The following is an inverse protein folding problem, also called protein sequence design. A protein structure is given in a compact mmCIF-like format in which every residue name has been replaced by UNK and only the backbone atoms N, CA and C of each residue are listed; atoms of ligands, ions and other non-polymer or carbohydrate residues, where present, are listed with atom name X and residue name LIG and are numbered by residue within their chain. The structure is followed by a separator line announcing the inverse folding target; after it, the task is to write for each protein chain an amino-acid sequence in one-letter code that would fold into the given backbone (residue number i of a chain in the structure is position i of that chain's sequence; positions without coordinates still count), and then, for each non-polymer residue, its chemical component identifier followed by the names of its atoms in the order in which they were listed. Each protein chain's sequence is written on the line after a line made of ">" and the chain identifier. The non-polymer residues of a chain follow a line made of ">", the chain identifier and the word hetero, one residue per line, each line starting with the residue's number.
data_IF_305476721119
#
_entry.id   IF_305476721119
#
_cell.length_a   1.000
_cell.length_b   1.000
_cell.length_c   1.000
_cell.angle_alpha   90.00
_cell.angle_beta   90.00
_cell.angle_gamma   90.00
#
_symmetry.space_group_name_H-M   'P 1'
#
loop_
_entity.id
_entity.type
_entity.pdbx_description
1 polymer ?
#
# COMPACT_ATOMS: atom_id res chain seq x y z
N UNK A 1 -35.27 18.69 -0.86
CA UNK A 1 -33.77 18.16 -1.05
C UNK A 1 -32.90 17.43 0.15
N UNK A 2 -32.90 16.36 0.39
CA UNK A 2 -31.65 15.69 1.06
C UNK A 2 -30.07 16.39 0.60
N UNK A 3 -29.50 16.51 1.45
CA UNK A 3 -28.09 16.93 1.17
C UNK A 3 -27.55 15.72 1.67
N UNK A 4 -26.78 14.79 0.63
CA UNK A 4 -25.80 13.94 1.36
C UNK A 4 -24.58 14.19 1.90
N UNK A 5 -24.65 15.06 3.25
CA UNK A 5 -23.17 15.27 3.66
C UNK A 5 -22.39 13.91 3.84
N UNK A 6 -21.44 14.21 3.17
CA UNK A 6 -20.52 13.07 2.85
C UNK A 6 -19.20 13.51 4.21
N UNK A 7 -19.75 12.94 5.42
CA UNK A 7 -18.69 12.23 6.23
C UNK A 7 -17.55 11.49 5.62
N UNK A 8 -16.79 12.09 5.60
CA UNK A 8 -15.45 11.79 5.63
C UNK A 8 -15.23 11.03 6.98
N UNK A 9 -15.16 9.74 7.26
CA UNK A 9 -15.32 9.58 8.77
C UNK A 9 -13.66 9.62 8.91
N UNK A 10 -12.86 10.29 9.96
CA UNK A 10 -12.07 10.55 10.49
C UNK A 10 -10.84 9.00 10.41
N UNK A 11 -9.90 9.86 9.13
CA UNK A 11 -8.57 8.93 9.01
C UNK A 11 -7.79 8.17 9.75
N UNK A 12 -8.46 7.67 10.26
CA UNK A 12 -7.09 7.01 11.66
C UNK A 12 -8.11 5.68 12.34
N UNK A 13 -9.18 4.87 12.03
CA UNK A 13 -9.23 3.83 12.98
C UNK A 13 -10.35 2.70 11.74
N UNK A 14 -10.37 3.05 10.56
CA UNK A 14 -10.55 2.07 9.74
C UNK A 14 -10.39 1.29 8.66
N UNK A 15 -9.09 0.16 9.37
CA UNK A 15 -8.72 -0.66 8.61
C UNK A 15 -9.37 -2.12 8.82
N UNK A 16 -10.73 -2.10 8.55
CA UNK A 16 -11.47 -3.14 8.76
C UNK A 16 -11.83 -3.33 7.22
N UNK A 17 -11.12 -4.10 6.07
CA UNK A 17 -10.99 -4.76 5.59
C UNK A 17 -11.30 -6.33 5.55
N UNK A 18 -12.58 -6.65 4.86
CA UNK A 18 -12.88 -7.85 5.78
C UNK A 18 -11.72 -9.20 5.16
N UNK A 19 -11.74 -9.32 6.24
CA UNK A 19 -11.21 -11.05 6.57
C UNK A 19 -10.57 -11.78 5.71
N UNK A 20 -8.83 -11.45 5.41
CA UNK A 20 -8.08 -12.31 5.07
C UNK A 20 -6.65 -12.24 5.47
N UNK A 21 -6.97 -12.83 6.83
CA UNK A 21 -5.43 -12.54 7.32
C UNK A 21 -4.24 -12.83 7.01
N UNK A 22 -4.41 -13.89 5.55
CA UNK A 22 -3.42 -13.78 4.69
C UNK A 22 -2.64 -12.53 4.10
N UNK A 23 -3.16 -11.46 3.71
CA UNK A 23 -3.45 -10.05 3.18
C UNK A 23 -2.45 -8.96 4.43
N UNK A 24 -2.82 -9.60 5.24
CA UNK A 24 -2.40 -8.59 6.20
C UNK A 24 -0.76 -9.20 6.69
N UNK A 25 -0.27 -10.48 6.89
CA UNK A 25 0.65 -11.08 7.15
C UNK A 25 1.95 -10.63 6.43
N UNK A 26 1.90 -10.08 5.42
CA UNK A 26 2.93 -9.33 4.74
C UNK A 26 3.57 -7.83 5.42
N UNK A 27 2.39 -6.88 5.84
CA UNK A 27 2.99 -6.10 6.67
C UNK A 27 3.44 -6.37 7.58
N UNK A 28 3.07 -7.16 8.74
CA UNK A 28 3.63 -7.72 9.95
C UNK A 28 4.54 -8.68 10.08
N UNK A 29 4.39 -9.32 9.73
CA UNK A 29 5.91 -10.54 9.58
C UNK A 29 7.15 -9.84 10.01
N UNK A 30 8.09 -9.80 11.06
CA UNK A 30 9.08 -9.32 11.72
C UNK A 30 9.77 -10.73 11.38
N UNK A 31 9.51 -12.06 10.73
CA UNK A 31 10.45 -12.95 10.79
C UNK A 31 11.52 -12.87 10.35
N UNK A 32 13.19 -12.83 10.30
CA UNK A 32 14.35 -12.62 10.63
C UNK A 32 14.31 -12.28 8.58
N UNK A 33 14.16 -10.79 8.75
CA UNK A 33 13.87 -10.69 6.94
C UNK A 33 15.45 -10.57 6.76
N UNK A 34 16.12 -10.98 5.44
CA UNK A 34 17.40 -10.53 4.93
C UNK A 34 17.32 -8.70 4.70
N UNK A 35 18.90 -8.66 4.77
CA UNK A 35 18.55 -6.81 4.57
C UNK A 35 17.69 -6.50 3.21
N UNK A 36 18.06 -6.90 2.04
CA UNK A 36 17.25 -6.49 1.32
C UNK A 36 15.71 -6.62 1.32
N UNK A 37 15.42 -7.52 1.89
CA UNK A 37 13.66 -7.71 2.02
C UNK A 37 13.32 -6.34 2.51
N UNK A 38 14.19 -6.01 3.90
CA UNK A 38 13.49 -4.67 4.93
C UNK A 38 13.88 -3.84 4.10
N UNK A 39 14.78 -3.09 2.97
CA UNK A 39 15.18 -2.43 2.45
C UNK A 39 13.48 -1.75 1.25
N UNK A 40 13.53 -3.03 0.73
CA UNK A 40 12.24 -3.35 0.19
C UNK A 40 11.05 -2.99 0.30
N UNK A 41 10.47 -3.82 1.59
CA UNK A 41 9.58 -3.14 2.32
C UNK A 41 9.26 -1.70 2.83
N UNK A 42 10.84 -1.17 3.20
CA UNK A 42 10.66 0.48 3.52
C UNK A 42 10.45 1.00 1.84
N UNK A 43 10.77 0.79 1.39
CA UNK A 43 10.29 1.10 -0.47
C UNK A 43 9.14 1.21 -0.96
N UNK A 44 8.43 -0.58 -0.48
CA UNK A 44 6.98 -0.22 -0.49
C UNK A 44 5.96 0.93 -0.19
N UNK A 45 6.57 0.94 1.13
CA UNK A 45 5.87 1.57 2.40
C UNK A 45 6.06 3.51 2.17
N UNK A 46 7.26 3.91 1.69
CA UNK A 46 6.83 4.79 1.16
C UNK A 46 6.08 5.37 -0.20
N UNK A 47 6.13 4.15 -0.92
CA UNK A 47 5.87 4.39 -2.13
C UNK A 47 3.93 4.78 -2.24
N UNK A 48 3.61 3.70 -0.96
CA UNK A 48 2.11 3.50 -0.43
C UNK A 48 1.57 5.24 -0.23
N UNK A 49 2.59 5.43 0.76
CA UNK A 49 2.62 6.85 1.39
C UNK A 49 1.89 7.83 0.37
N UNK A 50 3.19 7.87 -0.37
CA UNK A 50 3.11 9.16 -2.10
C UNK A 50 2.01 9.00 -2.39
N UNK A 51 1.64 7.31 -2.75
CA UNK A 51 0.38 7.30 -3.59
C UNK A 51 -1.04 7.68 -2.75
N UNK A 52 -0.64 7.34 -1.65
CA UNK A 52 -2.08 8.07 -0.57
C UNK A 52 -2.04 9.52 -0.44
N UNK A 53 -1.03 9.87 -0.55
CA UNK A 53 -0.95 11.60 -0.81
C UNK A 53 -1.22 11.97 -1.81
N UNK A 54 -0.87 11.73 -3.04
CA UNK A 54 -1.43 12.06 -4.27
C UNK A 54 -3.19 12.32 -4.23
N UNK A 55 -3.33 10.81 -3.81
CA UNK A 55 -4.95 11.24 -3.60
C UNK A 55 -5.34 11.65 -2.92
N UNK A 56 -5.04 12.13 -1.35
CA UNK A 56 -5.32 13.22 -1.16
C UNK A 56 -5.43 14.60 -1.36
N UNK A 57 -4.55 14.77 -1.82
CA UNK A 57 -3.90 15.73 -2.78
C UNK A 57 -5.01 16.42 -3.84
N UNK A 58 -6.32 15.41 -3.92
CA UNK A 58 -7.22 15.78 -4.80
C UNK A 58 -6.50 15.24 -6.77
N UNK A 59 -5.58 14.22 -7.03
CA UNK A 59 -4.75 14.25 -8.04
C UNK A 59 -5.54 12.61 -8.80
N UNK A 60 -6.08 13.11 -9.73
CA UNK A 60 -7.08 11.82 -10.83
C UNK A 60 -6.24 11.00 -10.56
N UNK A 61 -6.72 9.69 -10.57
CA UNK A 61 -5.94 8.48 -10.09
C UNK A 61 -5.87 8.21 -11.72
N UNK A 62 -6.34 8.46 -12.55
CA UNK A 62 -5.94 8.40 -14.12
C UNK A 62 -4.95 9.19 -14.69
N UNK A 63 -3.93 10.21 -13.69
CA UNK A 63 -2.96 10.80 -13.97
C UNK A 63 -1.63 10.60 -14.35
N UNK A 64 -1.00 10.64 -14.93
CA UNK A 64 0.36 9.87 -15.53
C UNK A 64 1.16 10.03 -14.30
N UNK A 65 1.14 10.94 -13.36
CA UNK A 65 1.64 11.00 -12.11
C UNK A 65 0.89 9.83 -11.31
N UNK A 66 0.10 9.44 -11.07
CA UNK A 66 -0.51 8.47 -10.16
C UNK A 66 -0.13 6.88 -10.60
N UNK A 67 -0.87 7.23 -12.21
CA UNK A 67 -0.72 5.68 -12.99
C UNK A 67 1.12 5.05 -12.48
N UNK A 68 1.76 5.92 -13.03
CA UNK A 68 3.62 6.08 -12.74
C UNK A 68 3.86 5.23 -11.66
N UNK A 69 3.43 6.13 -10.63
CA UNK A 69 4.02 5.61 -8.94
C UNK A 69 3.11 4.26 -8.50
N UNK A 70 1.77 4.25 -9.02
CA UNK A 70 0.93 2.75 -8.69
C UNK A 70 1.81 1.75 -9.55
N UNK A 71 2.18 1.84 -11.04
CA UNK A 71 3.17 0.86 -11.75
C UNK A 71 4.23 0.32 -11.19
N UNK A 72 5.35 1.92 -10.66
CA UNK A 72 6.50 1.73 -9.55
C UNK A 72 5.76 0.26 -8.43
N UNK A 73 5.20 1.00 -7.64
CA UNK A 73 4.63 0.42 -6.79
C UNK A 73 4.28 -1.51 -6.78
N UNK A 74 3.48 -1.45 -7.62
CA UNK A 74 3.35 -2.69 -8.32
C UNK A 74 4.71 -3.86 -8.90
N UNK A 75 5.61 -2.76 -9.19
CA UNK A 75 6.92 -3.57 -9.45
C UNK A 75 7.48 -4.24 -8.00
N UNK A 76 7.54 -2.97 -7.12
CA UNK A 76 8.66 -3.33 -6.01
C UNK A 76 7.67 -4.52 -5.04
N UNK A 77 6.14 -4.37 -5.02
CA UNK A 77 5.37 -5.61 -4.22
C UNK A 77 5.52 -7.33 -4.77
N UNK A 78 5.53 -6.82 -6.53
CA UNK A 78 5.81 -8.13 -7.14
C UNK A 78 7.88 -8.45 -6.82
N UNK A 79 8.57 -7.96 -6.59
CA UNK A 79 9.42 -8.30 -6.35
C UNK A 79 9.89 -8.57 -4.89
N UNK A 80 8.91 -8.28 -3.94
CA UNK A 80 8.96 -8.50 -2.50
C UNK A 80 8.66 -9.89 -2.36
N UNK A 81 7.45 -10.70 -3.32
CA UNK A 81 6.73 -11.48 -3.34
C UNK A 81 7.50 -12.58 -3.80
N UNK A 82 8.35 -11.95 -4.80
CA UNK A 82 9.15 -13.12 -5.56
C UNK A 82 10.08 -13.95 -4.90
N UNK A 83 11.09 -12.30 -4.05
CA UNK A 83 12.31 -12.89 -3.06
C UNK A 83 11.66 -13.43 -1.71
N UNK A 84 10.26 -13.19 -1.43
CA UNK A 84 9.75 -14.30 -0.14
C UNK A 84 9.56 -15.56 -0.50
N UNK A 85 8.86 -15.99 -1.48
CA UNK A 85 8.97 -17.47 -2.43
C UNK A 85 10.23 -18.12 -2.68
N UNK A 86 10.99 -18.38 -3.05
CA UNK A 86 12.50 -18.26 -3.01
C UNK A 86 13.21 -19.05 -1.98
N UNK A 87 12.30 -18.11 -0.01
CA UNK A 87 13.17 -19.14 0.62
C UNK A 87 12.62 -20.23 1.20
N UNK A 88 11.86 -21.31 0.09
CA UNK A 88 11.56 -22.49 0.89
C UNK A 88 12.41 -23.25 0.04
#
# INVERSE_FOLDING_TARGET
>A
MAFMEYQLTTYSKHLHIRENESEQRWLFKHAKKSKSLISLEEEIHSLRRMLEQMVVDGRAMTSDSVVELSTVLDHKINEYMNKGKKSR
#
